data_IF_636150607672
#
_entry.id   IF_636150607672
#
_cell.length_a   1.000
_cell.length_b   1.000
_cell.length_c   1.000
_cell.angle_alpha   90.00
_cell.angle_beta   90.00
_cell.angle_gamma   90.00
#
_symmetry.space_group_name_H-M   'P 1'
#
loop_
_entity.id
_entity.type
_entity.pdbx_description
1 polymer ?
#
# COMPACT_ATOMS: atom_id res chain seq x y z
N UNK A 1 7.17 -26.85 -3.54
CA UNK A 1 6.19 -25.96 -3.17
C UNK A 1 6.36 -25.31 -1.64
N UNK A 2 5.38 -23.63 -1.54
CA UNK A 2 5.63 -22.90 -0.21
C UNK A 2 6.93 -22.80 0.04
N UNK A 3 8.12 -23.36 -0.23
CA UNK A 3 9.60 -22.52 -0.10
C UNK A 3 9.52 -21.04 -0.28
N UNK A 4 10.14 -20.19 0.70
CA UNK A 4 10.11 -18.97 0.65
C UNK A 4 11.80 -19.12 0.05
N UNK A 5 11.77 -18.36 -0.88
CA UNK A 5 13.08 -17.73 -1.43
C UNK A 5 14.03 -16.74 -1.50
N UNK A 6 14.88 -16.42 -0.88
CA UNK A 6 15.67 -15.20 -0.94
C UNK A 6 16.50 -14.83 -2.64
N UNK A 7 16.64 -14.11 -3.64
CA UNK A 7 17.37 -14.20 -4.22
C UNK A 7 18.86 -13.52 -3.55
N UNK A 8 19.89 -13.96 -4.05
CA UNK A 8 21.31 -13.26 -3.67
C UNK A 8 22.54 -13.78 -4.68
N UNK A 9 23.23 -12.88 -4.98
CA UNK A 9 24.23 -12.74 -5.87
C UNK A 9 24.93 -14.40 -5.72
N UNK A 10 25.35 -14.93 -6.63
CA UNK A 10 26.20 -16.02 -6.48
C UNK A 10 27.95 -15.64 -6.49
N UNK A 11 28.44 -16.43 -5.63
CA UNK A 11 29.88 -15.43 -5.48
C UNK A 11 30.83 -17.14 -6.50
N UNK A 12 31.88 -17.27 -7.20
CA UNK A 12 32.85 -18.22 -7.56
C UNK A 12 33.47 -18.96 -6.83
N UNK A 13 33.53 -20.14 -7.00
CA UNK A 13 34.07 -20.88 -5.46
C UNK A 13 35.40 -21.71 -6.09
N UNK A 14 35.30 -21.84 -7.47
CA UNK A 14 36.07 -22.89 -8.15
C UNK A 14 37.24 -22.14 -8.48
N UNK A 15 38.72 -22.79 -8.22
CA UNK A 15 39.76 -22.12 -8.63
C UNK A 15 39.91 -22.21 -10.14
N UNK A 16 38.99 -22.64 -11.06
CA UNK A 16 39.17 -22.70 -12.27
C UNK A 16 37.88 -22.63 -13.05
N UNK A 17 37.13 -21.98 -12.71
CA UNK A 17 35.62 -21.58 -13.25
C UNK A 17 36.01 -21.36 -14.95
N UNK A 18 34.77 -21.98 -15.47
CA UNK A 18 35.02 -21.76 -17.30
C UNK A 18 34.42 -20.36 -17.56
N UNK A 19 33.97 -19.55 -16.50
CA UNK A 19 33.79 -18.37 -16.21
C UNK A 19 34.78 -17.45 -16.59
N UNK A 20 36.45 -17.91 -16.42
CA UNK A 20 37.63 -17.02 -16.33
C UNK A 20 37.57 -16.36 -15.34
N UNK A 21 36.87 -16.04 -14.45
CA UNK A 21 36.72 -15.60 -12.82
C UNK A 21 37.41 -16.12 -11.77
N UNK A 22 38.04 -15.24 -10.87
CA UNK A 22 38.72 -15.84 -9.82
C UNK A 22 38.06 -15.91 -8.99
N UNK A 23 38.27 -17.16 -7.83
CA UNK A 23 37.64 -17.68 -6.68
C UNK A 23 37.43 -16.32 -5.86
N UNK A 24 36.07 -16.39 -5.00
CA UNK A 24 35.44 -15.04 -4.40
C UNK A 24 35.53 -13.80 -5.43
N UNK A 25 35.36 -13.76 -6.66
CA UNK A 25 34.51 -12.76 -7.24
C UNK A 25 33.25 -13.12 -7.48
N UNK A 26 32.71 -12.26 -7.82
CA UNK A 26 31.14 -12.17 -8.14
C UNK A 26 30.76 -12.44 -9.09
N UNK A 27 30.17 -13.96 -9.43
CA UNK A 27 29.61 -14.21 -10.95
C UNK A 27 29.11 -12.94 -11.64
N UNK A 28 28.36 -12.30 -11.19
CA UNK A 28 27.68 -10.57 -11.72
C UNK A 28 29.29 -9.72 -12.50
N UNK A 29 29.43 -9.76 -13.57
CA UNK A 29 30.31 -9.13 -13.99
C UNK A 29 29.45 -7.61 -14.64
N UNK A 30 30.48 -6.70 -15.28
CA UNK A 30 29.98 -5.59 -15.66
C UNK A 30 29.08 -5.72 -16.89
N UNK A 31 29.75 -6.96 -17.85
CA UNK A 31 28.74 -6.80 -19.02
C UNK A 31 27.56 -7.30 -18.51
N UNK A 32 27.12 -8.14 -17.70
CA UNK A 32 25.99 -8.86 -17.88
C UNK A 32 25.09 -7.47 -16.77
N UNK A 33 25.97 -6.20 -16.83
CA UNK A 33 25.37 -4.65 -16.18
C UNK A 33 24.83 -4.25 -17.23
N UNK A 34 25.24 -3.63 -18.45
CA UNK A 34 25.50 -3.36 -19.52
C UNK A 34 24.63 -3.99 -20.32
N UNK A 35 23.84 -5.30 -20.59
CA UNK A 35 22.83 -5.84 -21.07
C UNK A 35 22.07 -5.56 -20.39
N UNK A 36 21.95 -5.63 -19.29
CA UNK A 36 20.90 -5.10 -18.80
C UNK A 36 20.34 -3.48 -18.73
N UNK A 37 21.43 -2.40 -18.94
CA UNK A 37 21.11 -1.12 -19.29
C UNK A 37 20.41 -1.17 -20.73
N UNK A 38 20.76 -2.13 -21.77
CA UNK A 38 20.47 -2.04 -23.15
C UNK A 38 18.93 -2.48 -23.19
N UNK A 39 18.40 -3.21 -22.09
CA UNK A 39 17.02 -3.58 -22.36
C UNK A 39 15.84 -2.89 -22.03
N UNK A 40 16.26 -1.54 -21.47
CA UNK A 40 15.16 -0.25 -21.55
C UNK A 40 15.37 -0.12 -22.54
N UNK A 41 15.83 0.09 -23.79
CA UNK A 41 15.63 0.12 -25.05
C UNK A 41 14.71 -1.00 -26.07
N UNK A 42 14.61 -1.95 -25.47
CA UNK A 42 14.00 -2.89 -25.77
C UNK A 42 12.76 -3.41 -25.48
N UNK A 43 11.67 -4.15 -26.54
CA UNK A 43 10.43 -4.65 -26.12
C UNK A 43 11.13 -6.22 -25.00
N UNK A 44 10.33 -6.57 -24.15
CA UNK A 44 10.11 -7.61 -23.65
C UNK A 44 10.09 -9.03 -24.31
N UNK A 45 9.40 -9.12 -25.58
CA UNK A 45 9.18 -9.67 -26.55
C UNK A 45 10.74 -9.89 -27.54
N UNK A 46 11.29 -9.24 -27.33
CA UNK A 46 12.77 -9.14 -28.27
C UNK A 46 13.35 -10.23 -27.74
N UNK A 47 14.02 -11.33 -28.58
CA UNK A 47 14.74 -12.04 -28.69
C UNK A 47 16.43 -11.19 -27.80
N UNK A 48 16.83 -10.55 -27.89
CA UNK A 48 18.16 -10.14 -27.47
C UNK A 48 18.13 -9.28 -25.90
N UNK A 49 16.41 -9.12 -25.34
CA UNK A 49 15.74 -8.78 -24.05
C UNK A 49 16.82 -9.77 -23.19
N UNK A 50 17.53 -9.69 -22.12
CA UNK A 50 18.16 -10.64 -20.86
C UNK A 50 17.42 -10.77 -19.88
N UNK A 51 16.82 -9.37 -18.94
CA UNK A 51 16.09 -9.20 -18.24
C UNK A 51 16.61 -9.88 -17.32
N UNK A 52 15.30 -10.19 -16.07
CA UNK A 52 15.93 -10.79 -14.71
C UNK A 52 16.26 -12.35 -15.06
N UNK A 53 15.51 -13.02 -15.94
CA UNK A 53 15.60 -14.53 -16.87
C UNK A 53 17.18 -14.74 -17.06
N UNK A 54 17.47 -13.93 -17.42
CA UNK A 54 18.76 -14.08 -18.42
C UNK A 54 20.04 -14.14 -17.02
N UNK A 55 20.09 -13.13 -16.21
CA UNK A 55 20.66 -13.17 -15.04
C UNK A 55 20.94 -14.54 -14.50
N UNK A 56 19.37 -14.88 -14.26
CA UNK A 56 19.25 -16.59 -13.66
C UNK A 56 20.18 -17.20 -14.25
N UNK A 57 19.34 -17.64 -15.48
CA UNK A 57 20.39 -18.36 -16.80
C UNK A 57 22.01 -18.22 -16.65
N UNK A 58 22.36 -17.09 -16.33
CA UNK A 58 24.01 -17.06 -16.31
C UNK A 58 24.58 -16.97 -15.06
N UNK A 59 23.54 -17.81 -14.06
CA UNK A 59 23.96 -18.26 -12.88
C UNK A 59 24.73 -17.55 -12.32
N UNK A 60 24.20 -15.71 -12.38
CA UNK A 60 25.31 -15.04 -11.37
C UNK A 60 24.04 -14.73 -10.06
N UNK A 61 22.25 -15.05 -9.96
CA UNK A 61 21.78 -15.26 -8.88
C UNK A 61 21.28 -16.57 -8.65
N UNK A 62 21.39 -16.80 -7.09
CA UNK A 62 21.00 -18.06 -6.98
C UNK A 62 19.52 -17.93 -5.69
N UNK A 63 18.56 -18.39 -6.14
CA UNK A 63 17.86 -18.04 -5.30
C UNK A 63 17.76 -19.57 -3.82
N UNK A 64 18.14 -19.01 -2.84
CA UNK A 64 18.22 -19.59 -1.55
C UNK A 64 16.95 -19.72 -0.86
N UNK A 65 16.39 -21.01 -0.05
CA UNK A 65 15.66 -20.82 0.78
C UNK A 65 16.10 -21.33 2.65
N UNK A 66 15.36 -20.73 3.48
CA UNK A 66 15.56 -21.41 4.58
C UNK A 66 15.93 -21.88 5.27
N UNK A 67 16.32 -22.90 4.55
CA UNK A 67 17.22 -24.47 5.30
C UNK A 67 18.54 -24.66 4.73
N UNK A 68 18.42 -23.78 2.97
CA UNK A 68 19.99 -23.58 2.55
C UNK A 68 20.61 -22.67 2.97
N UNK A 69 20.66 -21.80 3.27
CA UNK A 69 21.15 -20.34 4.14
C UNK A 69 21.55 -20.92 5.42
N UNK A 70 21.03 -21.42 6.26
CA UNK A 70 22.06 -22.53 7.14
C UNK A 70 23.28 -23.01 6.88
N UNK A 71 23.69 -23.69 5.17
CA UNK A 71 24.66 -23.89 5.24
C UNK A 71 25.77 -22.56 4.39
N UNK A 72 24.94 -21.88 4.12
CA UNK A 72 25.35 -20.43 3.19
C UNK A 72 26.15 -19.31 4.10
N UNK A 73 27.28 -18.77 3.39
CA UNK A 73 27.73 -18.00 4.12
C UNK A 73 27.82 -16.59 3.25
N UNK A 74 27.09 -15.21 3.92
CA UNK A 74 26.80 -14.62 2.98
C UNK A 74 27.53 -13.25 3.44
N UNK A 75 28.18 -12.18 3.01
CA UNK A 75 28.57 -10.96 2.24
C UNK A 75 27.54 -10.21 2.48
N UNK A 76 27.40 -9.25 3.23
CA UNK A 76 26.27 -7.90 3.22
C UNK A 76 26.98 -7.06 1.95
N UNK A 77 27.80 -6.75 1.36
CA UNK A 77 28.67 -5.67 0.45
C UNK A 77 29.25 -6.20 -0.12
N UNK A 78 29.21 -5.86 -1.40
CA UNK A 78 30.61 -6.31 -2.53
C UNK A 78 31.63 -5.71 -1.92
N UNK A 79 32.31 -4.29 -1.34
CA UNK A 79 32.96 -4.12 -0.80
C UNK A 79 33.91 -4.96 0.72
N UNK A 80 32.55 -5.50 1.07
CA UNK A 80 33.57 -6.55 2.40
C UNK A 80 33.75 -7.79 1.33
N UNK A 81 33.58 -8.43 0.42
CA UNK A 81 33.94 -9.36 -0.17
C UNK A 81 35.61 -9.25 -0.84
N UNK A 82 35.87 -7.42 -1.57
CA UNK A 82 37.05 -7.51 -1.81
C UNK A 82 37.99 -7.13 -0.96
N UNK A 83 37.40 -6.63 0.48
CA UNK A 83 38.42 -6.45 1.67
C UNK A 83 38.52 -8.40 2.56
N UNK A 84 37.77 -9.07 1.99
CA UNK A 84 38.09 -10.61 2.49
C UNK A 84 39.45 -11.30 1.14
N UNK A 85 39.35 -10.89 0.03
CA UNK A 85 39.97 -11.30 -0.92
C UNK A 85 41.67 -10.63 -0.70
N UNK A 86 41.62 -9.34 -0.13
CA UNK A 86 42.97 -8.70 -0.06
C UNK A 86 43.52 -9.14 1.13
N UNK A 87 42.65 -9.30 2.41
CA UNK A 87 43.08 -10.12 3.49
C UNK A 87 43.99 -11.47 2.70
N UNK A 88 43.07 -12.54 2.08
CA UNK A 88 43.72 -13.82 1.72
C UNK A 88 45.26 -13.39 1.07
N UNK A 89 45.02 -12.32 0.24
CA UNK A 89 46.27 -12.14 -0.22
C UNK A 89 47.32 -11.55 0.30
N UNK A 90 47.28 -11.62 1.70
CA UNK A 90 48.05 -10.51 2.80
C UNK A 90 48.50 -9.14 3.09
N UNK A 91 47.23 -8.72 2.00
CA UNK A 91 47.39 -7.37 2.12
C UNK A 91 47.20 -6.84 3.53
N UNK A 92 47.36 -5.99 4.31
CA UNK A 92 46.55 -5.51 5.28
C UNK A 92 45.58 -4.31 4.49
N UNK A 93 44.16 -4.70 5.61
CA UNK A 93 42.98 -4.02 4.97
C UNK A 93 43.11 -2.47 5.54
N UNK A 94 42.86 -1.52 4.99
CA UNK A 94 42.87 0.18 5.68
C UNK A 94 41.95 -0.12 6.92
N UNK A 95 42.43 -0.22 8.04
CA UNK A 95 40.95 0.23 9.20
C UNK A 95 40.34 1.92 8.70
N UNK A 96 39.27 1.44 8.37
CA UNK A 96 38.25 2.83 8.47
C UNK A 96 38.66 3.95 9.32
N UNK A 97 39.56 3.92 10.00
CA UNK A 97 39.93 5.20 11.03
C UNK A 97 40.44 5.98 10.67
N UNK A 98 40.74 6.45 8.96
CA UNK A 98 41.32 7.09 8.49
C UNK A 98 40.37 8.79 8.54
N UNK A 99 40.96 9.84 8.96
CA UNK A 99 39.90 11.14 9.39
C UNK A 99 38.92 11.42 8.04
N UNK A 100 38.93 10.98 6.82
CA UNK A 100 38.22 11.36 5.62
C UNK A 100 36.58 11.04 5.86
N UNK A 101 35.87 9.71 6.70
CA UNK A 101 34.85 9.46 6.76
C UNK A 101 33.93 9.51 8.17
N UNK A 102 34.10 10.50 9.03
CA UNK A 102 33.83 10.53 10.44
C UNK A 102 32.06 10.42 10.35
N UNK A 103 31.62 10.73 9.31
CA UNK A 103 30.03 10.44 9.86
C UNK A 103 30.07 8.44 8.88
N UNK A 104 30.36 7.97 8.82
CA UNK A 104 29.74 6.88 8.05
C UNK A 104 28.94 5.69 8.80
N UNK A 105 28.62 4.94 8.97
CA UNK A 105 28.12 3.45 9.64
C UNK A 105 29.34 2.88 10.16
N UNK A 106 29.29 3.17 11.37
CA UNK A 106 30.91 1.66 11.54
C UNK A 106 30.49 0.39 11.17
N UNK A 107 31.22 0.46 10.02
CA UNK A 107 30.95 -1.77 9.99
C UNK A 107 31.60 -2.19 10.60
N UNK A 108 31.26 -4.02 10.97
CA UNK A 108 31.53 -5.00 11.49
C UNK A 108 32.92 -5.55 11.05
N UNK A 109 33.60 -5.40 12.21
CA UNK A 109 34.98 -5.94 11.80
C UNK A 109 35.02 -7.47 11.06
N UNK A 110 35.61 -7.60 9.79
CA UNK A 110 35.86 -8.81 9.63
C UNK A 110 36.03 -10.08 9.94
N UNK A 111 35.19 -11.27 10.77
CA UNK A 111 36.29 -12.30 11.21
C UNK A 111 37.21 -12.61 10.81
N UNK A 112 38.70 -12.65 10.95
CA UNK A 112 39.90 -13.96 10.23
C UNK A 112 39.78 -14.68 10.07
N UNK A 113 38.77 -15.81 10.54
CA UNK A 113 38.29 -17.15 10.97
C UNK A 113 37.65 -17.62 9.89
N UNK A 114 36.76 -16.19 8.65
CA UNK A 114 36.06 -16.92 7.58
C UNK A 114 37.03 -17.83 6.79
N UNK A 115 36.35 -19.07 6.14
CA UNK A 115 37.01 -19.32 5.29
C UNK A 115 36.78 -19.11 4.05
N UNK A 116 35.49 -18.89 3.79
CA UNK A 116 34.85 -18.59 2.30
C UNK A 116 33.37 -17.97 2.40
N UNK A 117 33.31 -17.05 1.29
CA UNK A 117 31.54 -16.59 1.09
C UNK A 117 31.04 -17.25 0.08
N UNK A 118 29.91 -17.93 0.23
CA UNK A 118 29.38 -18.38 -0.89
C UNK A 118 28.66 -17.91 -1.68
N UNK A 119 27.86 -16.57 -1.42
CA UNK A 119 26.52 -15.70 -1.58
C UNK A 119 27.13 -14.03 -1.16
N UNK A 120 26.61 -13.06 -1.84
CA UNK A 120 26.51 -11.74 -1.51
C UNK A 120 24.79 -11.34 -1.64
N UNK A 121 24.72 -10.48 -0.37
CA UNK A 121 23.35 -9.85 -0.47
C UNK A 121 23.20 -8.61 -1.75
N UNK A 122 22.03 -8.60 -2.06
CA UNK A 122 21.75 -7.75 -3.62
C UNK A 122 21.78 -6.43 -2.53
N UNK A 123 21.09 -5.72 -1.70
CA UNK A 123 20.74 -4.66 -1.04
C UNK A 123 20.26 -4.58 0.65
N UNK A 124 20.56 -4.66 1.27
CA UNK A 124 20.27 -4.88 2.20
C UNK A 124 18.94 -4.06 3.07
N UNK A 125 18.38 -3.10 1.96
CA UNK A 125 17.12 -2.50 1.96
C UNK A 125 16.01 -3.40 1.47
N UNK A 126 16.26 -4.51 0.91
CA UNK A 126 15.68 -5.39 0.15
C UNK A 126 15.06 -6.69 1.22
N UNK A 127 15.42 -6.22 3.02
CA UNK A 127 14.89 -6.94 3.90
C UNK A 127 13.55 -6.11 4.29
N UNK A 128 13.59 -5.20 3.75
CA UNK A 128 12.25 -4.54 4.34
C UNK A 128 10.91 -4.96 3.66
N UNK A 129 9.93 -4.69 4.41
CA UNK A 129 8.58 -4.91 3.57
C UNK A 129 8.51 -3.41 2.79
N UNK A 130 7.16 -3.96 2.24
CA UNK A 130 6.59 -2.57 1.29
C UNK A 130 6.06 -1.33 2.72
N UNK A 131 5.60 -1.21 3.63
CA UNK A 131 5.52 -0.24 4.58
C UNK A 131 6.37 0.06 5.44
N UNK A 132 7.58 -0.98 5.37
CA UNK A 132 8.93 -0.41 5.92
C UNK A 132 9.52 0.50 5.00
N UNK A 133 9.62 -0.01 3.92
CA UNK A 133 10.27 0.33 2.14
C UNK A 133 9.73 2.44 2.14
N UNK A 134 8.71 2.19 2.72
CA UNK A 134 8.52 3.89 2.34
C UNK A 134 8.65 4.78 3.27
N UNK A 135 9.25 4.44 4.75
CA UNK A 135 9.86 5.00 5.85
C UNK A 135 11.24 6.20 5.44
N UNK A 136 11.56 7.09 5.29
CA UNK A 136 12.93 8.11 5.19
C UNK A 136 13.73 7.35 6.50
N UNK A 137 15.21 6.90 5.79
CA UNK A 137 16.22 6.85 6.71
C UNK A 137 15.86 5.78 7.88
N UNK A 138 15.30 4.67 7.63
CA UNK A 138 14.47 3.22 8.74
C UNK A 138 16.26 3.16 9.83
N UNK A 139 17.11 3.04 9.36
CA UNK A 139 17.97 3.11 9.81
C UNK A 139 18.54 3.82 11.11
N UNK A 140 17.98 5.56 10.74
CA UNK A 140 17.83 6.07 12.25
C UNK A 140 17.24 6.30 12.99
N UNK A 141 16.59 5.44 13.04
CA UNK A 141 14.71 4.87 14.35
C UNK A 141 15.20 4.35 14.96
N UNK A 142 14.63 4.85 16.37
CA UNK A 142 14.41 3.52 17.35
C UNK A 142 13.40 2.79 16.37
N UNK A 143 13.87 1.34 17.12
CA UNK A 143 13.28 0.00 16.28
C UNK A 143 11.58 -0.04 16.40
N UNK A 144 10.79 0.47 17.33
CA UNK A 144 9.46 0.72 18.27
C UNK A 144 8.43 1.28 17.08
N UNK A 145 9.75 2.53 16.40
CA UNK A 145 9.00 3.78 15.60
C UNK A 145 9.05 3.25 14.38
N UNK A 146 9.33 2.16 13.87
CA UNK A 146 9.50 1.28 12.76
C UNK A 146 8.19 0.88 12.54
N UNK A 147 7.95 0.12 13.51
CA UNK A 147 6.63 -0.94 13.10
C UNK A 147 5.34 0.04 13.52
N UNK A 148 5.39 1.11 14.61
CA UNK A 148 4.00 2.22 14.23
C UNK A 148 3.59 2.47 13.14
N UNK A 149 4.41 3.38 12.33
CA UNK A 149 4.61 4.02 11.20
C UNK A 149 4.50 2.93 10.23
N UNK A 150 4.86 2.05 10.03
CA UNK A 150 4.55 0.40 9.05
C UNK A 150 3.28 -0.04 9.22
N UNK A 151 2.58 0.09 10.45
CA UNK A 151 1.05 -0.04 10.94
C UNK A 151 -0.19 1.19 10.35
N UNK A 152 0.48 2.16 11.25
CA UNK A 152 0.11 3.60 10.57
C UNK A 152 -0.11 3.66 9.23
N UNK A 153 0.70 3.41 8.43
CA UNK A 153 0.38 4.04 7.06
C UNK A 153 -0.50 3.53 6.39
N UNK A 154 -0.81 2.25 6.80
CA UNK A 154 -2.63 1.53 6.55
C UNK A 154 -3.20 1.98 6.11
N UNK A 155 -3.50 3.24 7.27
CA UNK A 155 -4.56 4.37 7.40
C UNK A 155 -4.69 5.41 7.22
N UNK A 156 -3.44 5.80 6.05
CA UNK A 156 -3.22 6.91 5.52
C UNK A 156 -4.20 7.09 4.01
N UNK A 157 -4.36 8.11 3.68
CA UNK A 157 -5.36 8.72 2.79
C UNK A 157 -4.74 9.26 1.80
N UNK A 158 -5.43 9.03 0.33
CA UNK A 158 -4.76 9.02 -0.40
C UNK A 158 -5.65 8.82 -1.95
N UNK A 159 -4.84 8.63 -2.86
CA UNK A 159 -5.07 7.84 -4.67
C UNK A 159 -4.61 6.76 -3.84
N UNK A 160 -5.72 5.52 -3.80
CA UNK A 160 -5.72 4.13 -3.80
C UNK A 160 -5.37 3.50 -5.19
N UNK A 161 -6.37 4.19 -6.23
CA UNK A 161 -6.28 3.53 -7.74
C UNK A 161 -7.08 4.76 -8.47
N UNK A 162 -6.41 5.08 -9.82
CA UNK A 162 -6.88 5.98 -10.58
C UNK A 162 -8.41 5.69 -11.10
N UNK A 163 -8.74 4.79 -11.08
CA UNK A 163 -10.34 4.41 -11.74
C UNK A 163 -11.46 4.59 -10.80
N UNK A 164 -10.92 4.93 -9.50
CA UNK A 164 -11.79 5.48 -8.81
C UNK A 164 -13.23 6.18 -8.54
N UNK A 165 -13.50 6.84 -9.60
CA UNK A 165 -14.70 7.75 -10.13
C UNK A 165 -15.44 6.59 -11.37
N UNK A 166 -14.92 5.31 -11.42
CA UNK A 166 -16.06 4.84 -11.82
C UNK A 166 -15.78 3.81 -10.89
N UNK A 167 -15.42 3.27 -10.19
CA UNK A 167 -15.65 1.84 -9.19
C UNK A 167 -16.47 2.56 -8.13
N UNK A 168 -17.38 1.41 -8.11
CA UNK A 168 -18.42 1.23 -6.77
C UNK A 168 -17.94 0.97 -5.16
N UNK A 169 -17.25 1.92 -5.04
CA UNK A 169 -16.27 0.78 -3.64
C UNK A 169 -17.73 1.53 -2.10
N UNK A 170 -17.76 0.56 -1.06
CA UNK A 170 -18.48 0.51 0.09
C UNK A 170 -18.31 1.99 0.39
N UNK A 171 -16.45 2.31 0.84
CA UNK A 171 -16.11 3.35 1.53
C UNK A 171 -15.27 4.05 0.51
N UNK A 172 -14.90 5.12 0.12
CA UNK A 172 -13.46 5.67 -0.40
C UNK A 172 -13.17 6.52 0.43
N UNK A 173 -11.77 7.09 0.86
CA UNK A 173 -11.34 8.27 0.89
C UNK A 173 -9.85 8.72 -0.14
N UNK A 174 -10.24 9.92 -0.67
CA UNK A 174 -9.80 10.71 -1.87
C UNK A 174 -8.95 12.12 -1.20
N UNK A 175 -7.87 11.97 -1.00
CA UNK A 175 -7.15 13.54 -0.93
C UNK A 175 -7.12 14.05 -1.79
N UNK A 176 -7.64 15.92 -1.31
CA UNK A 176 -7.90 16.52 -2.50
C UNK A 176 -6.09 17.20 -3.78
N UNK A 177 -5.30 17.30 -3.13
CA UNK A 177 -4.15 17.34 -3.06
C UNK A 177 -2.61 16.67 -2.89
N UNK A 178 -2.86 15.40 -3.04
CA UNK A 178 -1.34 14.89 -2.93
C UNK A 178 -0.52 15.20 -3.48
N UNK A 179 0.83 14.90 -2.71
CA UNK A 179 2.49 15.69 -3.21
C UNK A 179 2.93 14.07 -2.82
N UNK A 180 3.99 14.24 -3.99
CA UNK A 180 4.99 13.44 -3.88
C UNK A 180 5.65 13.54 -2.63
N UNK A 181 5.90 12.90 -1.42
CA UNK A 181 7.57 13.19 -0.72
C UNK A 181 9.03 13.64 -1.29
N UNK A 182 9.25 14.65 -0.43
CA UNK A 182 10.40 15.05 -0.43
C UNK A 182 11.85 13.93 -0.43
N UNK A 183 11.71 13.61 0.68
CA UNK A 183 12.77 13.09 1.25
C UNK A 183 12.01 11.07 0.66
N UNK A 184 12.53 10.74 -0.35
CA UNK A 184 12.61 9.40 -0.67
C UNK A 184 13.21 8.24 -0.85
N UNK A 185 13.11 7.13 -0.36
CA UNK A 185 13.71 6.09 -0.71
C UNK A 185 13.65 5.94 -2.09
N UNK A 186 14.79 4.88 -2.60
CA UNK A 186 14.89 4.49 -4.09
C UNK A 186 14.25 3.48 -4.27
N UNK A 187 13.74 2.41 -3.26
CA UNK A 187 11.97 1.70 -2.99
C UNK A 187 10.92 2.05 -3.71
N UNK A 188 10.66 3.31 -3.40
CA UNK A 188 9.36 3.75 -3.51
C UNK A 188 8.94 3.82 -4.87
N UNK A 189 10.01 4.10 -5.96
CA UNK A 189 10.34 4.16 -7.85
C UNK A 189 9.81 2.47 -7.68
N UNK A 190 9.78 1.86 -7.16
CA UNK A 190 9.27 0.38 -7.83
C UNK A 190 8.13 0.39 -7.52
N UNK A 191 7.49 0.40 -6.19
CA UNK A 191 6.06 0.84 -5.78
C UNK A 191 5.34 1.52 -6.25
N UNK A 192 5.64 2.14 -7.15
CA UNK A 192 4.84 3.58 -7.66
C UNK A 192 4.02 4.80 -6.61
N UNK A 193 4.63 5.14 -5.33
CA UNK A 193 4.27 5.86 -4.79
C UNK A 193 4.50 7.10 -4.66
N UNK A 194 5.67 7.42 -5.66
CA UNK A 194 5.77 8.35 -6.21
C UNK A 194 4.65 9.15 -6.94
N UNK A 195 3.78 8.16 -7.73
CA UNK A 195 3.09 8.44 -9.09
C UNK A 195 1.68 8.45 -8.26
N UNK A 196 1.32 7.87 -7.30
CA UNK A 196 0.22 7.79 -6.05
C UNK A 196 0.59 8.21 -4.91
N UNK A 197 0.92 9.07 -4.53
CA UNK A 197 1.37 9.71 -3.12
C UNK A 197 -0.19 9.53 -2.53
N UNK A 198 -0.05 8.99 -0.91
CA UNK A 198 -1.08 8.71 0.04
C UNK A 198 -0.63 10.30 1.29
N UNK A 199 0.16 11.25 0.73
CA UNK A 199 0.41 12.42 1.67
C UNK A 199 0.42 13.92 1.14
N UNK A 200 0.70 14.85 1.64
CA UNK A 200 1.02 16.17 1.30
C UNK A 200 2.58 16.64 2.20
N UNK A 201 3.17 17.50 1.72
CA UNK A 201 4.18 18.23 2.35
C UNK A 201 3.78 19.53 3.44
N UNK A 202 4.12 19.41 4.31
CA UNK A 202 3.70 20.63 5.28
C UNK A 202 5.19 21.48 5.76
N UNK A 203 4.78 22.58 5.93
CA UNK A 203 5.71 22.90 6.89
C UNK A 203 5.73 23.18 8.51
N UNK A 204 6.40 22.19 8.78
CA UNK A 204 6.25 22.06 10.21
C UNK A 204 7.47 22.86 11.06
N UNK A 205 7.19 23.25 12.16
CA UNK A 205 8.25 24.24 13.03
C UNK A 205 7.90 23.36 14.56
N UNK A 206 9.18 22.87 15.03
CA UNK A 206 9.13 22.08 16.28
C UNK A 206 9.38 23.17 17.31
N UNK A 207 8.28 23.86 18.10
CA UNK A 207 8.24 25.26 19.15
C UNK A 207 7.37 24.96 20.34
N UNK A 208 7.84 25.40 21.45
CA UNK A 208 6.58 25.37 22.61
C UNK A 208 5.56 26.99 22.58
N UNK A 209 4.48 26.58 21.91
CA UNK A 209 3.65 27.96 22.03
C UNK A 209 2.19 27.56 22.47
N UNK A 210 1.36 28.79 22.95
CA UNK A 210 0.57 28.54 23.59
C UNK A 210 -0.53 27.56 24.35
N UNK A 211 0.70 26.32 24.73
CA UNK A 211 0.57 24.99 25.22
C UNK A 211 -0.49 24.33 25.10
N UNK A 212 -1.28 24.91 23.65
CA UNK A 212 -1.83 23.68 23.10
C UNK A 212 -1.19 22.72 22.14
N UNK A 213 0.16 22.56 22.46
CA UNK A 213 0.76 21.50 21.60
C UNK A 213 1.56 20.46 22.56
N UNK A 214 0.82 19.99 23.49
CA UNK A 214 1.00 19.60 24.85
C UNK A 214 0.81 17.80 24.58
N UNK A 215 1.84 17.18 24.91
CA UNK A 215 1.04 15.46 25.02
C UNK A 215 0.76 15.07 23.47
N UNK A 216 2.09 15.00 22.61
CA UNK A 216 1.65 14.76 21.56
C UNK A 216 0.19 15.22 20.51
N UNK A 217 -0.22 16.53 21.13
CA UNK A 217 -1.22 17.27 19.83
C UNK A 217 -0.47 18.12 19.65
N UNK A 218 -0.99 18.61 17.93
CA UNK A 218 -0.46 19.13 17.18
C UNK A 218 -1.43 20.61 16.79
N UNK A 219 -1.27 22.04 16.71
CA UNK A 219 -1.37 22.92 16.29
C UNK A 219 -1.16 23.07 14.75
N UNK A 220 -2.51 23.48 14.20
CA UNK A 220 -2.37 23.92 12.84
C UNK A 220 -2.82 25.19 12.29
N UNK A 221 -2.62 26.00 11.16
CA UNK A 221 -2.62 27.08 10.80
C UNK A 221 -3.83 27.05 9.83
N UNK A 222 -4.61 27.30 10.34
CA UNK A 222 -6.51 27.72 10.12
C UNK A 222 -6.37 28.37 8.23
N UNK A 223 -5.45 29.18 8.35
CA UNK A 223 -5.30 30.23 6.77
C UNK A 223 -4.63 28.73 5.84
N UNK A 224 -3.87 27.86 6.28
CA UNK A 224 -3.62 26.76 5.56
C UNK A 224 -4.90 25.93 5.23
N UNK A 225 -5.38 25.42 6.43
CA UNK A 225 -6.60 24.58 6.47
C UNK A 225 -7.98 25.10 5.05
N UNK A 226 -8.10 26.22 5.39
CA UNK A 226 -9.55 27.23 4.18
C UNK A 226 -8.16 27.64 2.98
N UNK A 227 -7.76 27.10 2.54
CA UNK A 227 -6.56 26.91 1.30
C UNK A 227 -6.58 25.66 0.93
N UNK A 228 -7.03 24.76 1.59
CA UNK A 228 -7.25 23.17 1.02
C UNK A 228 -5.89 22.22 1.57
N UNK A 229 -4.93 22.66 2.61
CA UNK A 229 -4.55 21.79 3.50
C UNK A 229 -5.27 20.50 3.96
N UNK A 230 -5.02 18.96 3.60
CA UNK A 230 -5.59 17.90 3.97
C UNK A 230 -6.83 18.06 3.67
N UNK A 231 -7.75 18.52 2.84
CA UNK A 231 -9.17 18.25 2.65
C UNK A 231 -9.06 16.88 1.47
N UNK A 232 -10.35 16.03 2.22
CA UNK A 232 -10.12 15.27 1.42
C UNK A 232 -11.92 14.57 1.04
N UNK A 233 -12.15 14.16 -0.08
CA UNK A 233 -13.31 13.52 -0.48
C UNK A 233 -13.69 11.82 0.17
N UNK A 234 -14.93 12.01 0.85
CA UNK A 234 -15.27 10.80 1.56
C UNK A 234 -16.39 10.56 0.19
N UNK A 235 -16.45 9.02 -0.20
CA UNK A 235 -17.70 8.63 -0.80
C UNK A 235 -18.22 7.54 -0.35
N UNK A 236 -19.71 7.22 -0.08
CA UNK A 236 -20.07 5.79 0.09
C UNK A 236 -21.06 5.08 -0.33
N UNK A 237 -21.02 4.02 -0.94
CA UNK A 237 -21.86 3.71 -1.80
C UNK A 237 -22.82 2.76 -0.78
N UNK A 238 -24.07 2.77 -1.22
CA UNK A 238 -24.72 1.72 -0.87
C UNK A 238 -25.83 0.89 -1.76
N UNK A 239 -25.45 -0.40 -1.41
CA UNK A 239 -26.54 -1.53 -2.35
C UNK A 239 -27.82 -2.05 -1.91
N UNK A 240 -28.59 -2.42 -2.73
CA UNK A 240 -29.99 -3.14 -2.26
C UNK A 240 -30.17 -3.85 -3.49
N UNK A 241 -31.46 -4.42 -3.29
CA UNK A 241 -31.67 -5.23 -4.26
C UNK A 241 -33.28 -6.13 -4.23
N UNK A 242 -33.97 -5.95 -5.03
CA UNK A 242 -35.11 -6.93 -4.92
C UNK A 242 -35.18 -8.04 -4.37
N UNK A 243 -35.88 -8.26 -3.43
CA UNK A 243 -35.94 -10.09 -3.10
C UNK A 243 -37.38 -10.43 -3.53
N UNK A 244 -36.95 -11.86 -3.47
CA UNK A 244 -38.07 -12.69 -3.49
C UNK A 244 -39.19 -12.69 -2.19
N UNK A 245 -39.92 -12.33 -1.92
CA UNK A 245 -40.88 -12.63 -0.65
C UNK A 245 -42.17 -13.26 -1.05
N UNK A 246 -41.64 -14.91 -0.51
CA UNK A 246 -42.19 -16.24 -0.45
C UNK A 246 -42.68 -16.72 -1.91
N UNK A 247 -43.48 -17.09 -2.37
CA UNK A 247 -43.25 -17.96 -3.55
C UNK A 247 -43.53 -16.81 -4.79
N UNK A 248 -44.34 -15.85 -5.14
CA UNK A 248 -45.10 -15.14 -5.99
C UNK A 248 -44.80 -13.74 -6.01
N UNK A 249 -44.31 -13.14 -4.72
CA UNK A 249 -44.17 -11.65 -4.64
C UNK A 249 -42.62 -11.17 -4.76
N UNK A 250 -42.06 -10.06 -5.37
CA UNK A 250 -40.69 -9.51 -5.43
C UNK A 250 -40.91 -8.05 -4.77
N UNK A 251 -40.23 -7.30 -4.33
CA UNK A 251 -40.21 -6.13 -4.05
C UNK A 251 -40.02 -5.04 -5.07
N UNK A 252 -40.01 -3.81 -5.03
CA UNK A 252 -40.04 -3.07 -6.27
C UNK A 252 -39.67 -1.55 -5.68
N UNK A 253 -38.60 -1.60 -6.72
CA UNK A 253 -38.34 0.01 -6.61
C UNK A 253 -39.48 0.86 -6.67
N UNK A 254 -39.66 1.84 -6.24
CA UNK A 254 -41.00 2.65 -6.22
C UNK A 254 -40.89 3.67 -5.02
N UNK A 255 -41.20 4.91 -5.32
CA UNK A 255 -41.40 6.03 -4.17
C UNK A 255 -42.67 5.62 -3.31
N UNK A 256 -42.30 5.08 -2.11
CA UNK A 256 -43.26 5.01 -1.60
C UNK A 256 -44.48 5.90 -1.03
N UNK A 257 -45.61 5.88 -1.04
CA UNK A 257 -46.86 6.72 -0.43
C UNK A 257 -47.21 6.83 0.96
N UNK A 258 -47.50 8.08 1.48
CA UNK A 258 -48.63 7.42 3.34
C UNK A 258 -49.84 6.91 2.93
N UNK A 259 -50.22 7.02 2.02
CA UNK A 259 -51.56 6.02 1.11
C UNK A 259 -51.76 4.54 1.42
N UNK A 260 -50.45 4.62 0.54
CA UNK A 260 -50.56 2.65 0.33
C UNK A 260 -49.62 2.06 1.01
N UNK A 261 -48.82 2.76 1.85
CA UNK A 261 -47.38 1.87 1.99
C UNK A 261 -47.89 2.23 4.17
N UNK A 262 -47.16 0.81 4.15
CA UNK A 262 -47.60 0.94 5.81
C UNK A 262 -46.05 0.84 6.39
N UNK A 263 -45.78 1.51 8.05
CA UNK A 263 -44.57 1.69 8.71
C UNK A 263 -43.79 2.09 7.75
N UNK A 264 -44.01 3.51 7.23
CA UNK A 264 -43.16 4.69 6.74
C UNK A 264 -41.91 4.89 7.94
N UNK A 265 -40.76 4.99 7.42
CA UNK A 265 -39.41 5.44 8.26
C UNK A 265 -39.56 7.17 8.22
N UNK A 266 -38.97 7.30 9.55
CA UNK A 266 -39.32 9.09 9.87
C UNK A 266 -37.96 9.74 9.20
N UNK A 267 -37.64 9.22 7.82
CA UNK A 267 -36.93 10.05 6.51
C UNK A 267 -37.90 11.17 6.05
N UNK A 268 -37.64 11.78 5.37
CA UNK A 268 -38.00 12.27 3.94
C UNK A 268 -38.13 11.44 2.83
N UNK A 269 -38.76 11.48 1.69
CA UNK A 269 -39.18 10.43 0.54
C UNK A 269 -39.43 11.93 -0.28
N UNK A 270 -39.03 12.77 -0.09
CA UNK A 270 -39.56 14.22 -1.41
C UNK A 270 -38.45 13.96 -2.27
N UNK A 271 -37.24 13.76 -1.95
CA UNK A 271 -35.63 13.87 -2.85
C UNK A 271 -35.79 12.49 -3.42
N UNK A 272 -36.99 11.59 -3.50
CA UNK A 272 -36.73 10.21 -4.30
C UNK A 272 -37.57 10.99 -5.65
N UNK A 273 -36.99 10.38 -7.08
CA UNK A 273 -38.29 10.46 -8.08
C UNK A 273 -38.71 9.05 -8.09
N UNK A 274 -39.62 9.09 -9.54
CA UNK A 274 -40.92 7.77 -9.40
C UNK A 274 -40.24 6.89 -9.32
N UNK A 275 -39.10 6.59 -9.61
CA UNK A 275 -38.69 5.23 -9.91
C UNK A 275 -37.97 4.63 -8.44
N UNK A 276 -38.05 5.79 -7.74
CA UNK A 276 -37.81 4.72 -6.28
C UNK A 276 -35.88 5.62 -5.62
N UNK A 277 -35.27 6.28 -6.04
CA UNK A 277 -34.52 6.49 -6.33
C UNK A 277 -33.90 8.50 -6.09
N UNK A 278 -32.54 8.60 -5.89
CA UNK A 278 -32.32 9.81 -5.66
C UNK A 278 -31.52 10.16 -6.78
N UNK A 279 -31.75 11.51 -7.83
CA UNK A 279 -31.11 11.51 -8.86
C UNK A 279 -29.68 12.47 -8.05
N UNK A 280 -28.92 11.91 -9.19
CA UNK A 280 -27.38 12.58 -8.40
C UNK A 280 -27.36 14.13 -8.50
N UNK A 281 -26.47 14.70 -7.68
CA UNK A 281 -26.43 15.98 -7.50
C UNK A 281 -27.22 16.49 -6.37
N UNK A 282 -28.27 16.12 -6.08
CA UNK A 282 -29.91 16.28 -4.85
C UNK A 282 -28.53 16.34 -3.55
N UNK A 283 -28.91 17.32 -2.29
CA UNK A 283 -28.40 17.29 -1.23
C UNK A 283 -29.02 16.73 -0.39
N UNK A 284 -28.66 15.25 0.69
CA UNK A 284 -29.14 14.54 1.20
C UNK A 284 -28.71 14.56 2.44
N UNK A 285 -29.17 14.77 3.36
CA UNK A 285 -28.85 14.52 5.18
C UNK A 285 -29.43 13.66 6.15
N UNK A 286 -28.60 13.22 6.85
CA UNK A 286 -28.96 12.52 7.94
C UNK A 286 -30.40 11.09 7.83
N UNK A 287 -31.36 11.18 8.06
CA UNK A 287 -32.07 9.97 7.71
C UNK A 287 -33.09 10.13 6.15
N UNK A 288 -32.57 11.59 5.36
CA UNK A 288 -32.91 11.01 4.45
C UNK A 288 -33.00 9.89 3.78
N UNK A 289 -34.25 9.30 3.01
CA UNK A 289 -34.49 8.14 1.82
C UNK A 289 -33.87 8.63 0.56
N UNK A 290 -32.74 7.73 0.26
CA UNK A 290 -31.92 7.50 -1.15
C UNK A 290 -32.47 6.23 -1.57
N UNK A 291 -32.89 5.44 -1.09
CA UNK A 291 -33.36 4.16 -2.13
C UNK A 291 -34.47 3.77 -1.56
N UNK A 292 -36.13 4.21 -2.19
CA UNK A 292 -37.50 4.23 -1.80
C UNK A 292 -37.71 2.55 -2.11
N UNK A 293 -38.00 1.61 -1.48
CA UNK A 293 -38.42 0.23 -1.75
C UNK A 293 -39.78 -0.13 -1.13
N UNK A 294 -40.56 -0.91 -1.45
CA UNK A 294 -41.80 -1.09 -0.93
C UNK A 294 -41.77 -2.98 -1.05
N UNK A 295 -42.33 -3.59 -0.44
CA UNK A 295 -42.54 -4.91 -0.34
C UNK A 295 -44.22 -5.24 -0.30
N UNK A 296 -45.31 -5.90 -1.13
CA UNK A 296 -45.78 -6.26 -0.90
C UNK A 296 -46.23 -6.62 0.50
N UNK A 297 -47.27 -6.94 0.90
CA UNK A 297 -47.73 -7.24 2.10
C UNK A 297 -48.79 -8.78 1.87
N UNK A 298 -48.90 -10.27 2.25
CA UNK A 298 -50.14 -11.08 1.76
C UNK A 298 -51.26 -10.78 3.11
N UNK A 299 -52.25 -11.25 1.93
CA UNK A 299 -53.45 -10.35 2.61
C UNK A 299 -54.38 -11.30 3.59
N UNK A 300 -53.51 -12.58 3.93
CA UNK A 300 -53.95 -13.47 4.81
C UNK A 300 -53.38 -13.55 6.14
N UNK A 301 -51.97 -12.92 6.52
CA UNK A 301 -51.46 -12.54 7.54
C UNK A 301 -52.27 -11.08 8.11
N UNK A 302 -52.35 -11.09 8.79
CA UNK A 302 -53.97 -10.08 9.68
C UNK A 302 -52.38 -9.44 11.08
N UNK A 303 -51.30 -8.33 10.37
CA UNK A 303 -50.66 -8.32 11.55
C UNK A 303 -51.69 -7.52 12.36
N UNK A 304 -52.59 -7.78 13.69
CA UNK A 304 -52.61 -6.93 14.56
C UNK A 304 -52.94 -5.46 14.57
N UNK A 305 -54.23 -5.37 14.12
CA UNK A 305 -54.74 -4.05 14.44
C UNK A 305 -54.22 -2.94 13.76
N UNK A 306 -52.98 -2.43 13.17
CA UNK A 306 -52.56 -1.17 12.69
C UNK A 306 -53.08 -0.76 11.05
N UNK A 307 -53.57 -2.09 10.41
CA UNK A 307 -53.67 -2.34 9.36
C UNK A 307 -55.27 -1.49 8.60
N UNK A 308 -55.11 -0.56 7.68
CA UNK A 308 -56.79 -0.13 6.82
C UNK A 308 -56.44 -0.90 5.76
N UNK A 309 -57.46 -0.78 4.95
CA UNK A 309 -57.86 -1.83 3.52
C UNK A 309 -57.04 -1.41 2.55
N UNK A 310 -56.37 0.14 2.85
CA UNK A 310 -55.77 1.12 1.99
C UNK A 310 -54.48 0.84 1.87
N UNK A 311 -53.58 -0.13 3.06
CA UNK A 311 -52.06 -0.46 2.91
C UNK A 311 -52.34 -2.14 2.23
N UNK A 312 -51.37 -2.01 1.24
CA UNK A 312 -51.21 -3.25 0.18
C UNK A 312 -49.56 -3.50 0.57
N UNK A 313 -48.71 -2.32 0.62
CA UNK A 313 -47.42 -2.48 0.59
C UNK A 313 -46.65 -2.21 1.89
N UNK A 314 -44.92 -2.78 2.49
CA UNK A 314 -44.68 -2.22 3.65
C UNK A 314 -43.85 -1.77 3.21
N UNK A 315 -42.99 -0.64 3.70
CA UNK A 315 -42.04 0.20 3.54
C UNK A 315 -40.43 -0.32 3.99
N UNK A 316 -40.05 -0.65 2.90
CA UNK A 316 -38.66 -1.57 2.88
C UNK A 316 -37.21 -0.42 2.46
N UNK A 317 -37.64 0.75 2.35
CA UNK A 317 -36.29 1.54 1.94
C UNK A 317 -35.21 2.29 2.17
N UNK A 318 -34.29 2.52 1.68
CA UNK A 318 -32.75 2.50 2.53
C UNK A 318 -32.74 4.14 2.75
N UNK A 319 -32.28 4.67 4.32
CA UNK A 319 -32.09 5.63 4.79
C UNK A 319 -30.84 5.60 4.95
N UNK A 320 -30.16 6.77 4.24
CA UNK A 320 -28.89 7.65 4.65
C UNK A 320 -28.17 7.21 6.24
N UNK A 321 -27.40 7.37 6.44
CA UNK A 321 -26.81 7.35 8.07
C UNK A 321 -27.03 9.13 8.30
N UNK A 322 -27.66 8.30 9.82
CA UNK A 322 -27.98 9.92 10.39
C UNK A 322 -26.77 10.81 10.34
N UNK A 323 -25.32 10.31 10.34
CA UNK A 323 -24.47 11.41 11.27
C UNK A 323 -23.94 11.50 10.00
N UNK A 324 -24.28 11.24 8.41
CA UNK A 324 -23.50 11.74 7.18
C UNK A 324 -24.50 12.86 6.52
N UNK A 325 -23.89 13.67 5.94
CA UNK A 325 -24.58 14.44 4.40
C UNK A 325 -24.02 14.72 3.51
N UNK A 326 -23.76 14.90 2.47
CA UNK A 326 -23.31 15.58 1.11
C UNK A 326 -24.49 16.12 -0.13
#
# INVERSE_FOLDING_TARGET
AGRVMRPLFAIEQEDNAESGLEKGQLVLTKEHIQRLDADDSLPRDDPKFFGWEGICEAGAIEYLDAEEEETAMICMTPEDLDNYRLQKAGYQIPEDVGDEDINKRVKTKMNPTTHMYTHCEIHPSMLLGICASIIPFPDHNQSPRNTYQSAMGKQAMGFFLTNYTRRMDTMANVLYYPQKPLATTRSMEYLKFRELPAGQNAIVAILCYSGYNQEDSVIMNQSSIDRGLFRSLFFRAYTDSEKRVGINFVETFEKPFRSDTLRLKHGTYDKLDDDGIVAPGVRVSGEDIIIGKTSPINLDHQELGQRTQSHVKRDASTPLRSTENG
#
